data_IF_693082719644
#
_entry.id   IF_693082719644
#
_cell.length_a   1.000
_cell.length_b   1.000
_cell.length_c   1.000
_cell.angle_alpha   90.00
_cell.angle_beta   90.00
_cell.angle_gamma   90.00
#
_symmetry.space_group_name_H-M   'P 1'
#
loop_
_entity.id
_entity.type
_entity.pdbx_description
1 polymer ?
#
# COMPACT_ATOMS: atom_id res chain seq x y z
N UNK A 1 -38.64 -92.42 25.17
CA UNK A 1 -37.40 -92.50 24.11
C UNK A 1 -37.43 -91.79 23.37
N UNK A 2 -37.02 -90.48 23.59
CA UNK A 2 -36.70 -89.26 22.70
C UNK A 2 -35.79 -88.64 23.11
N UNK A 3 -34.75 -88.50 22.52
CA UNK A 3 -33.50 -87.55 22.41
C UNK A 3 -33.49 -86.30 21.67
N UNK A 4 -33.28 -85.28 22.90
CA UNK A 4 -33.71 -83.75 22.13
C UNK A 4 -31.90 -83.46 21.96
N UNK A 5 -31.46 -83.08 20.59
CA UNK A 5 -30.29 -82.01 20.52
C UNK A 5 -30.53 -80.91 21.21
N UNK A 6 -29.05 -80.39 21.69
CA UNK A 6 -28.80 -78.94 22.07
C UNK A 6 -28.71 -78.08 20.93
N UNK A 7 -29.02 -76.76 21.46
CA UNK A 7 -28.53 -75.75 19.97
C UNK A 7 -27.66 -74.73 20.68
N UNK A 8 -26.47 -74.72 20.04
CA UNK A 8 -24.95 -74.21 20.33
C UNK A 8 -25.57 -72.40 19.91
N UNK A 9 -25.48 -71.46 20.54
CA UNK A 9 -25.62 -70.28 20.65
C UNK A 9 -24.15 -69.63 20.02
N UNK A 10 -23.84 -69.49 19.03
CA UNK A 10 -22.27 -69.00 18.61
C UNK A 10 -22.67 -67.14 19.23
N UNK A 11 -22.26 -66.75 19.92
CA UNK A 11 -21.96 -65.40 19.91
C UNK A 11 -21.36 -64.44 19.39
N UNK A 12 -21.46 -63.42 18.21
CA UNK A 12 -20.27 -62.89 17.70
C UNK A 12 -20.25 -61.74 18.42
N UNK A 13 -19.03 -61.73 18.64
CA UNK A 13 -18.76 -60.29 19.56
C UNK A 13 -17.82 -59.39 18.32
N UNK A 14 -19.28 -58.37 18.48
CA UNK A 14 -18.73 -56.84 17.40
C UNK A 14 -17.87 -56.01 18.17
N UNK A 15 -16.31 -56.35 17.45
CA UNK A 15 -15.08 -55.23 18.23
C UNK A 15 -15.39 -54.04 17.62
N UNK A 16 -16.26 -52.93 17.84
CA UNK A 16 -16.11 -51.93 17.15
C UNK A 16 -15.00 -50.88 17.97
N UNK A 17 -14.00 -50.79 16.56
CA UNK A 17 -12.68 -50.06 16.52
C UNK A 17 -13.34 -48.47 16.54
N UNK A 18 -13.78 -48.19 17.14
CA UNK A 18 -13.82 -46.73 17.46
C UNK A 18 -12.45 -46.27 17.14
N UNK A 19 -11.87 -45.52 15.94
CA UNK A 19 -11.00 -44.27 15.71
C UNK A 19 -11.10 -43.59 16.28
N UNK A 20 -10.29 -42.76 17.73
CA UNK A 20 -10.21 -41.59 18.02
C UNK A 20 -9.79 -41.23 16.79
N UNK A 21 -10.38 -40.07 16.50
CA UNK A 21 -9.47 -38.96 15.52
C UNK A 21 -9.14 -37.39 16.26
N UNK A 22 -8.20 -37.74 17.31
CA UNK A 22 -7.97 -37.07 17.73
C UNK A 22 -7.68 -35.39 17.00
N UNK A 23 -8.40 -34.42 17.39
CA UNK A 23 -8.14 -32.56 16.68
C UNK A 23 -6.83 -32.71 16.61
N UNK A 24 -5.88 -32.66 15.30
CA UNK A 24 -4.25 -31.78 15.33
C UNK A 24 -4.58 -30.48 15.81
N UNK A 25 -4.45 -30.14 16.97
CA UNK A 25 -3.73 -28.77 17.38
C UNK A 25 -2.93 -28.58 16.56
N UNK A 26 -3.25 -27.82 15.34
CA UNK A 26 -2.33 -26.73 14.53
C UNK A 26 -1.41 -26.04 14.98
N UNK A 27 -0.11 -25.98 16.08
CA UNK A 27 0.36 -25.06 16.88
C UNK A 27 0.61 -23.88 16.04
N UNK A 28 -0.08 -22.73 16.48
CA UNK A 28 0.30 -21.19 15.13
C UNK A 28 1.58 -21.12 15.40
N UNK A 29 2.46 -21.47 14.19
CA UNK A 29 3.79 -21.17 13.93
C UNK A 29 4.43 -19.77 14.28
N UNK A 30 5.17 -19.74 15.53
CA UNK A 30 5.62 -18.25 15.81
C UNK A 30 6.56 -17.88 14.54
N UNK A 31 6.07 -16.26 14.18
CA UNK A 31 6.79 -15.41 13.48
C UNK A 31 8.32 -14.99 14.12
N UNK A 32 9.18 -15.66 13.54
CA UNK A 32 10.63 -15.43 13.69
C UNK A 32 11.09 -14.49 12.79
N UNK A 33 10.52 -13.94 12.06
CA UNK A 33 11.46 -12.93 10.45
C UNK A 33 10.24 -12.96 9.64
N UNK A 34 10.90 -12.11 9.05
CA UNK A 34 10.10 -11.74 7.81
C UNK A 34 11.00 -12.55 6.21
N UNK A 35 9.96 -13.24 5.46
CA UNK A 35 10.61 -13.06 3.90
C UNK A 35 9.86 -12.34 3.21
N UNK A 36 11.13 -12.33 1.96
CA UNK A 36 10.09 -11.40 0.79
C UNK A 36 10.73 -12.32 -0.48
N UNK A 37 9.92 -11.92 -1.63
CA UNK A 37 10.05 -12.13 -3.00
C UNK A 37 9.50 -11.29 -4.04
N UNK A 38 10.26 -11.22 -4.70
CA UNK A 38 10.65 -10.36 -6.46
C UNK A 38 9.14 -11.03 -6.77
N UNK A 39 8.16 -9.85 -7.19
CA UNK A 39 7.02 -10.15 -7.96
C UNK A 39 7.37 -9.22 -9.26
N UNK A 40 6.81 -10.19 -10.53
CA UNK A 40 6.52 -9.06 -12.03
C UNK A 40 4.95 -9.09 -12.26
N UNK A 41 4.23 -8.28 -12.13
CA UNK A 41 2.67 -8.35 -12.55
C UNK A 41 2.70 -7.43 -14.07
N UNK A 42 1.18 -7.62 -14.62
CA UNK A 42 1.26 -6.97 -15.93
C UNK A 42 0.73 -5.76 -15.46
N UNK A 43 1.18 -4.86 -16.60
CA UNK A 43 0.31 -3.22 -16.32
C UNK A 43 -0.67 -3.18 -16.87
N UNK A 44 -1.92 -2.96 -16.47
CA UNK A 44 -2.65 -2.83 -17.27
C UNK A 44 -3.02 -1.28 -18.17
N UNK A 45 -2.68 -0.35 -17.62
CA UNK A 45 -2.45 1.37 -18.31
C UNK A 45 -1.38 0.88 -19.63
N UNK A 46 0.14 0.61 -18.95
CA UNK A 46 0.82 0.93 -20.26
C UNK A 46 1.49 -0.14 -21.30
N UNK A 47 1.12 -1.76 -20.93
CA UNK A 47 1.52 -3.00 -21.24
C UNK A 47 2.51 -3.05 -20.27
N UNK A 48 3.17 -4.17 -20.47
CA UNK A 48 4.47 -4.64 -20.12
C UNK A 48 4.13 -5.19 -18.59
N UNK A 49 5.29 -4.95 -17.69
CA UNK A 49 5.19 -5.83 -16.47
C UNK A 49 5.96 -4.33 -15.54
N UNK A 50 5.06 -4.64 -13.99
CA UNK A 50 5.18 -3.62 -12.88
C UNK A 50 6.13 -4.37 -12.33
N UNK A 51 7.59 -4.45 -11.41
CA UNK A 51 8.15 -4.92 -10.66
C UNK A 51 7.50 -4.61 -9.48
N UNK A 52 7.96 -5.94 -8.40
CA UNK A 52 7.92 -5.53 -7.00
C UNK A 52 7.87 -6.14 -6.27
N UNK A 53 7.61 -6.08 -4.62
CA UNK A 53 7.68 -7.34 -3.95
C UNK A 53 6.56 -7.56 -2.97
N UNK A 54 6.68 -9.00 -2.49
CA UNK A 54 5.73 -9.72 -1.46
C UNK A 54 6.19 -10.01 -0.40
N UNK A 55 6.00 -9.09 0.76
CA UNK A 55 6.55 -9.73 2.48
C UNK A 55 6.03 -10.37 2.87
N UNK A 56 6.25 -10.90 3.61
CA UNK A 56 5.23 -12.54 4.45
C UNK A 56 6.02 -12.92 5.81
N UNK A 57 5.09 -13.27 6.32
CA UNK A 57 5.58 -13.77 8.14
C UNK A 57 6.35 -15.17 7.54
N UNK A 58 7.77 -15.10 8.32
CA UNK A 58 8.51 -16.43 8.00
C UNK A 58 9.04 -17.14 9.43
N UNK A 59 8.66 -18.22 9.34
CA UNK A 59 9.79 -19.17 10.88
C UNK A 59 10.87 -18.77 10.72
N UNK A 60 11.87 -18.75 9.70
CA UNK A 60 12.84 -19.71 9.31
C UNK A 60 14.07 -17.98 8.97
N UNK A 61 13.02 -16.66 8.88
CA UNK A 61 13.67 -15.86 7.93
C UNK A 61 14.81 -14.84 8.82
N UNK A 62 15.69 -14.89 8.99
CA UNK A 62 16.89 -13.99 9.91
C UNK A 62 17.76 -13.00 8.68
N UNK A 63 18.06 -11.98 9.23
CA UNK A 63 18.58 -11.40 8.33
C UNK A 63 18.27 -10.33 7.64
N UNK A 64 19.44 -9.50 7.25
CA UNK A 64 19.06 -8.53 6.28
C UNK A 64 19.58 -8.53 4.79
N UNK A 65 18.80 -8.66 4.03
CA UNK A 65 19.24 -9.02 2.50
C UNK A 65 19.33 -7.26 2.10
N UNK A 66 20.74 -7.12 1.13
CA UNK A 66 20.52 -5.65 0.59
C UNK A 66 20.16 -5.88 -0.86
N UNK A 67 19.64 -5.14 -1.65
CA UNK A 67 18.69 -5.02 -2.67
C UNK A 67 19.02 -3.68 -3.74
N UNK A 68 20.33 -3.38 -4.39
CA UNK A 68 20.63 -1.62 -4.87
C UNK A 68 20.98 -1.28 -3.28
N UNK A 69 20.66 0.02 -3.32
CA UNK A 69 20.57 1.11 -1.88
C UNK A 69 19.78 0.79 -0.71
N UNK A 70 19.21 -0.32 -0.64
CA UNK A 70 18.29 -0.58 -0.16
C UNK A 70 19.01 -2.12 1.09
N UNK A 71 18.77 -2.01 2.57
CA UNK A 71 19.02 -2.85 3.23
C UNK A 71 17.34 -3.59 3.96
N UNK A 72 17.12 -4.60 3.17
CA UNK A 72 15.81 -5.13 4.02
C UNK A 72 16.23 -5.95 4.61
N UNK A 73 15.65 -5.77 5.88
CA UNK A 73 14.91 -6.55 7.28
C UNK A 73 14.59 -7.75 7.36
N UNK A 74 14.93 -8.69 5.84
CA UNK A 74 13.94 -9.79 5.82
C UNK A 74 14.75 -10.63 4.77
N UNK A 75 14.89 -11.84 4.58
CA UNK A 75 15.42 -13.19 3.85
C UNK A 75 14.78 -12.93 2.76
N UNK A 76 15.76 -12.73 1.38
CA UNK A 76 14.95 -13.39 0.06
C UNK A 76 14.38 -15.31 -0.06
N UNK A 77 13.36 -14.80 -0.46
CA UNK A 77 12.61 -16.42 -0.86
C UNK A 77 12.47 -17.30 0.20
N UNK A 78 12.92 -16.93 1.63
CA UNK A 78 12.42 -17.51 2.70
C UNK A 78 10.91 -18.43 2.59
N UNK A 79 10.57 -19.28 3.09
CA UNK A 79 9.36 -19.97 3.14
C UNK A 79 8.80 -19.13 3.94
N UNK A 80 7.20 -19.11 3.44
CA UNK A 80 5.99 -18.12 4.37
C UNK A 80 5.63 -18.86 5.35
N UNK A 81 4.94 -18.69 6.50
CA UNK A 81 4.02 -19.45 7.38
C UNK A 81 2.79 -19.29 6.50
N UNK A 82 1.99 -20.43 6.75
CA UNK A 82 0.96 -20.50 5.79
C UNK A 82 -0.20 -20.40 6.83
N UNK A 83 -1.43 -20.58 6.03
CA UNK A 83 -2.37 -19.75 6.11
C UNK A 83 -2.90 -18.37 5.89
N UNK A 84 -3.72 -18.20 5.75
CA UNK A 84 -4.50 -17.01 4.95
C UNK A 84 -4.33 -15.55 6.09
N UNK A 85 -3.64 -14.60 5.55
CA UNK A 85 -3.50 -13.08 6.13
C UNK A 85 -4.04 -12.30 5.36
N UNK A 86 -4.12 -10.73 6.25
CA UNK A 86 -4.17 -9.73 5.33
C UNK A 86 -3.45 -9.12 4.73
N UNK A 87 -3.74 -8.38 3.88
CA UNK A 87 -3.11 -7.69 2.85
C UNK A 87 -2.67 -6.46 2.86
N UNK A 88 -1.68 -5.69 2.73
CA UNK A 88 -1.42 -4.40 2.54
C UNK A 88 -0.46 -4.59 1.62
N UNK A 89 -1.67 -3.51 0.64
CA UNK A 89 -0.17 -2.57 -0.57
C UNK A 89 -0.04 -1.69 -0.60
N UNK A 90 1.47 -0.97 -0.79
CA UNK A 90 1.94 0.03 -0.44
C UNK A 90 2.57 0.41 -1.70
N UNK A 91 1.92 1.88 -2.00
CA UNK A 91 2.12 2.42 -3.24
C UNK A 91 3.28 3.49 -2.74
N UNK A 92 4.43 3.87 -3.45
CA UNK A 92 5.33 4.87 -3.44
C UNK A 92 5.07 6.47 -3.61
N UNK A 93 5.79 7.48 -3.84
CA UNK A 93 5.79 8.45 -3.97
C UNK A 93 5.86 8.58 -5.53
N UNK A 94 5.94 9.65 -5.87
CA UNK A 94 6.67 10.13 -7.42
C UNK A 94 7.73 10.20 -7.29
N UNK A 95 8.42 9.63 -8.65
CA UNK A 95 9.67 9.38 -8.81
C UNK A 95 10.07 7.93 -7.56
N UNK A 96 9.73 7.23 -6.77
CA UNK A 96 9.87 6.52 -6.20
C UNK A 96 10.58 5.39 -6.36
N UNK A 97 10.76 4.05 -5.23
CA UNK A 97 10.51 2.71 -5.54
C UNK A 97 9.73 1.80 -4.86
N UNK A 98 10.03 0.94 -5.13
CA UNK A 98 9.02 -0.36 -4.54
C UNK A 98 9.61 -1.08 -3.20
N UNK A 99 11.03 -0.49 -2.97
CA UNK A 99 11.33 -0.24 -1.58
C UNK A 99 11.82 0.86 -0.64
N UNK A 100 11.24 2.06 -1.16
CA UNK A 100 11.25 3.07 -0.43
C UNK A 100 10.47 3.27 0.81
N UNK A 101 9.61 2.22 0.85
CA UNK A 101 8.62 1.79 2.67
C UNK A 101 9.03 0.46 3.04
N UNK A 102 9.87 -0.62 2.50
CA UNK A 102 10.08 -1.83 2.85
C UNK A 102 10.36 -1.72 4.22
N UNK A 103 11.02 -0.83 4.98
CA UNK A 103 10.89 -0.81 6.87
C UNK A 103 9.56 -1.00 6.93
N UNK A 104 8.79 -0.63 6.65
CA UNK A 104 7.15 -0.70 7.24
C UNK A 104 6.53 -2.04 6.31
N UNK A 105 6.60 -2.05 5.38
CA UNK A 105 6.64 -3.65 5.00
C UNK A 105 7.03 -4.54 5.49
N UNK A 106 8.01 -4.91 6.12
CA UNK A 106 9.10 -5.68 6.94
C UNK A 106 8.14 -5.46 8.62
N UNK A 107 8.10 -4.53 9.17
CA UNK A 107 7.08 -4.46 10.87
C UNK A 107 5.89 -4.97 10.12
N UNK A 108 5.01 -4.42 8.99
CA UNK A 108 3.52 -4.88 8.84
C UNK A 108 3.80 -6.81 8.92
N UNK A 109 4.62 -7.55 8.17
CA UNK A 109 4.89 -9.02 7.72
C UNK A 109 5.02 -9.23 9.15
N UNK A 110 6.42 -8.97 10.07
CA UNK A 110 6.79 -9.44 11.07
C UNK A 110 5.63 -9.49 12.28
N UNK A 111 4.17 -8.81 12.25
CA UNK A 111 3.02 -8.73 12.63
C UNK A 111 2.14 -9.63 11.84
N UNK A 112 2.40 -10.24 10.84
CA UNK A 112 1.00 -11.19 10.42
C UNK A 112 0.61 -10.70 9.18
N UNK A 113 0.90 -9.78 8.53
CA UNK A 113 0.45 -9.52 7.45
C UNK A 113 0.88 -9.66 6.73
N UNK A 114 0.29 -9.84 5.02
CA UNK A 114 1.49 -9.94 3.79
C UNK A 114 1.10 -8.69 3.41
N UNK A 115 2.59 -8.31 2.64
CA UNK A 115 2.38 -6.89 2.07
C UNK A 115 2.73 -6.97 0.88
N UNK A 116 2.28 -6.31 0.11
CA UNK A 116 3.05 -6.03 -1.28
C UNK A 116 3.39 -4.47 -1.81
N UNK A 117 4.73 -4.52 -2.44
CA UNK A 117 5.16 -3.52 -3.15
C UNK A 117 4.94 -3.40 -4.55
N UNK A 118 5.01 -2.53 -4.96
CA UNK A 118 5.38 -2.43 -6.47
C UNK A 118 5.46 -0.95 -6.94
N UNK A 119 6.98 -1.46 -8.09
CA UNK A 119 7.18 0.08 -9.22
C UNK A 119 6.11 0.20 -10.20
N UNK A 120 5.85 2.01 -9.96
CA UNK A 120 4.81 2.22 -11.12
C UNK A 120 5.66 2.71 -12.50
N UNK A 121 5.25 1.83 -13.60
CA UNK A 121 5.76 2.34 -14.93
C UNK A 121 5.81 3.85 -14.97
N UNK A 122 6.32 4.56 -15.62
CA UNK A 122 6.33 6.04 -15.91
C UNK A 122 6.44 7.14 -15.01
N UNK A 123 6.27 6.68 -13.50
CA UNK A 123 6.33 7.29 -12.53
C UNK A 123 7.36 6.79 -11.04
N UNK A 124 8.85 6.25 -11.80
CA UNK A 124 9.22 5.49 -10.69
C UNK A 124 11.19 6.25 -10.53
N UNK A 125 12.28 5.65 -10.01
CA UNK A 125 13.30 6.43 -9.97
C UNK A 125 14.28 6.47 -10.88
N UNK A 126 13.40 5.58 -12.37
CA UNK A 126 14.29 5.36 -13.57
C UNK A 126 13.22 6.40 -14.90
N UNK A 127 11.89 6.06 -14.59
CA UNK A 127 11.10 7.04 -15.46
C UNK A 127 10.17 8.01 -14.91
N UNK A 128 10.51 8.99 -14.67
CA UNK A 128 8.89 10.02 -14.15
C UNK A 128 8.10 10.46 -15.47
N UNK A 129 8.35 10.07 -16.51
CA UNK A 129 7.90 10.59 -18.18
C UNK A 129 6.57 10.52 -18.17
N UNK A 130 5.74 10.19 -17.17
CA UNK A 130 4.36 9.94 -17.04
C UNK A 130 3.83 11.25 -15.91
N UNK A 131 4.52 11.68 -15.36
CA UNK A 131 4.30 12.32 -14.14
C UNK A 131 3.18 13.52 -15.28
N UNK A 132 2.54 14.21 -14.08
CA UNK A 132 1.08 14.85 -15.32
C UNK A 132 0.33 14.21 -15.78
N UNK A 133 0.11 13.42 -16.21
CA UNK A 133 -0.16 12.64 -17.29
C UNK A 133 -1.63 11.54 -16.66
N UNK A 134 -2.54 11.24 -17.43
CA UNK A 134 -3.54 10.22 -17.39
C UNK A 134 -3.00 8.60 -16.76
N UNK A 135 -1.85 8.46 -17.65
CA UNK A 135 -1.42 7.01 -16.81
C UNK A 135 -0.88 6.87 -15.69
N UNK A 136 -0.31 8.11 -15.20
CA UNK A 136 0.34 8.60 -13.49
C UNK A 136 -1.07 8.75 -12.62
N UNK A 137 -2.10 9.72 -12.56
CA UNK A 137 -2.82 10.47 -11.78
C UNK A 137 -4.08 9.58 -12.32
N UNK A 138 -4.52 8.79 -13.03
CA UNK A 138 -5.23 7.82 -13.23
C UNK A 138 -5.25 6.33 -13.22
N UNK A 139 -4.19 6.21 -13.53
CA UNK A 139 -3.58 4.30 -13.85
C UNK A 139 -2.99 4.22 -12.48
N UNK A 140 -2.29 4.98 -11.54
CA UNK A 140 -1.82 4.02 -10.14
C UNK A 140 -2.70 3.02 -9.39
N UNK A 141 -4.02 4.07 -9.30
CA UNK A 141 -4.80 3.15 -8.73
C UNK A 141 -5.62 1.66 -9.72
N UNK A 142 -5.32 1.91 -10.71
CA UNK A 142 -5.61 0.81 -11.40
C UNK A 142 -4.42 -0.23 -11.64
N UNK A 143 -3.33 -0.01 -11.19
CA UNK A 143 -2.08 -0.79 -11.46
C UNK A 143 -2.10 -1.54 -9.91
N UNK A 144 -2.65 -0.60 -8.78
CA UNK A 144 -3.18 -1.33 -7.63
C UNK A 144 -3.90 -2.34 -7.21
N UNK A 145 -5.02 -1.92 -8.19
CA UNK A 145 -5.95 -2.93 -7.96
C UNK A 145 -5.27 -4.43 -9.20
N UNK A 146 -4.11 -4.13 -10.10
CA UNK A 146 -3.95 -5.44 -11.18
C UNK A 146 -2.71 -5.95 -10.10
N UNK A 147 -2.00 -5.50 -9.51
CA UNK A 147 -1.32 -6.13 -8.26
C UNK A 147 -2.09 -6.88 -7.22
N UNK A 148 -3.43 -6.56 -6.84
CA UNK A 148 -3.98 -6.99 -5.82
C UNK A 148 -4.92 -8.40 -6.50
N UNK A 149 -5.71 -8.17 -7.36
CA UNK A 149 -6.00 -9.29 -8.70
C UNK A 149 -4.83 -10.31 -8.82
N UNK A 150 -3.43 -10.56 -9.22
CA UNK A 150 -2.79 -10.72 -9.51
C UNK A 150 -2.71 -11.74 -8.38
N UNK A 151 -2.24 -11.40 -6.99
CA UNK A 151 -1.65 -11.70 -6.16
C UNK A 151 -2.90 -12.96 -5.53
N UNK A 152 -3.80 -12.55 -5.54
CA UNK A 152 -5.07 -13.43 -5.41
C UNK A 152 -5.39 -14.68 -7.02
N UNK A 153 -5.29 -14.69 -7.71
CA UNK A 153 -5.49 -15.97 -8.92
C UNK A 153 -3.87 -16.35 -8.34
N UNK A 154 -3.01 -16.00 -8.24
CA UNK A 154 -1.37 -16.38 -8.27
C UNK A 154 -1.47 -17.98 -7.09
N UNK A 155 -1.27 -19.01 -7.60
CA UNK A 155 -0.87 -20.19 -7.03
C UNK A 155 -0.12 -20.38 -5.58
N UNK A 156 0.69 -19.39 -5.71
CA UNK A 156 1.70 -18.85 -4.51
C UNK A 156 1.03 -18.43 -3.52
N UNK A 157 0.09 -17.35 -3.75
CA UNK A 157 -0.24 -16.22 -3.04
C UNK A 157 -1.68 -16.71 -2.45
N UNK A 158 -2.57 -16.75 -2.92
CA UNK A 158 -4.01 -16.82 -3.25
C UNK A 158 -4.51 -17.73 -2.01
N UNK A 159 -3.46 -18.34 -1.21
CA UNK A 159 -4.05 -19.29 -0.11
C UNK A 159 -2.92 -18.80 1.44
N UNK A 160 -2.52 -17.78 0.97
CA UNK A 160 -1.42 -17.01 1.84
C UNK A 160 -2.62 -15.76 2.55
N UNK A 161 -3.00 -15.06 1.49
CA UNK A 161 -3.87 -13.87 1.62
C UNK A 161 -5.18 -14.02 1.68
N UNK A 162 -5.97 -13.24 2.96
CA UNK A 162 -7.59 -12.93 3.14
C UNK A 162 -8.01 -12.22 1.89
N UNK A 163 -8.52 -12.44 0.86
CA UNK A 163 -9.31 -11.57 0.21
C UNK A 163 -10.41 -10.70 0.53
N UNK A 164 -11.10 -11.07 2.01
CA UNK A 164 -11.63 -9.93 2.70
C UNK A 164 -10.87 -8.52 3.46
N UNK A 165 -9.73 -9.35 3.63
CA UNK A 165 -9.10 -8.28 4.52
C UNK A 165 -7.77 -7.60 3.77
N UNK A 166 -8.09 -6.64 3.24
CA UNK A 166 -7.29 -5.41 1.98
C UNK A 166 -7.17 -4.23 2.45
N UNK A 167 -6.24 -3.52 3.09
CA UNK A 167 -5.62 -2.50 3.15
C UNK A 167 -4.87 -1.62 1.90
N UNK A 168 -4.45 -0.53 1.86
CA UNK A 168 -3.53 -0.03 0.91
C UNK A 168 -2.81 1.26 2.08
N UNK A 169 -1.59 1.64 1.76
CA UNK A 169 -1.06 2.58 2.39
C UNK A 169 -0.29 3.65 1.12
N UNK A 170 0.32 4.55 1.37
CA UNK A 170 0.81 5.21 -0.25
C UNK A 170 1.25 6.55 0.62
N UNK A 171 2.46 6.74 -0.08
CA UNK A 171 3.05 8.49 0.39
C UNK A 171 2.94 8.85 -0.56
N UNK A 172 3.06 10.30 -0.37
CA UNK A 172 2.69 11.95 -1.29
C UNK A 172 1.51 11.06 -2.67
N UNK A 173 2.28 11.01 -3.84
CA UNK A 173 1.51 10.39 -4.71
C UNK A 173 0.34 8.88 -4.35
N UNK A 174 1.63 7.76 -3.98
CA UNK A 174 1.17 6.77 -3.50
C UNK A 174 -0.03 7.26 -2.25
N UNK A 175 -0.09 8.36 -1.77
CA UNK A 175 -1.21 8.72 -0.93
C UNK A 175 -2.05 8.88 -1.29
N UNK A 176 -2.50 9.94 -2.48
CA UNK A 176 -3.20 10.50 -3.11
C UNK A 176 -3.50 8.84 -3.89
N UNK A 177 -2.98 8.00 -4.82
CA UNK A 177 -3.71 6.64 -5.11
C UNK A 177 -4.21 6.08 -3.90
N UNK A 178 -3.97 6.20 -2.71
CA UNK A 178 -4.72 5.28 -1.87
C UNK A 178 -5.94 6.03 -1.60
N UNK A 179 -5.92 7.19 -1.67
CA UNK A 179 -7.62 8.06 -1.38
C UNK A 179 -8.63 7.79 -2.64
N UNK A 180 -8.07 7.67 -3.80
CA UNK A 180 -8.52 7.16 -4.87
C UNK A 180 -9.24 5.57 -4.46
N UNK A 181 -8.42 4.41 -4.48
CA UNK A 181 -8.58 3.49 -3.98
C UNK A 181 -9.84 3.15 -2.80
N UNK A 182 -10.13 3.90 -2.28
CA UNK A 182 -10.97 4.17 -0.71
C UNK A 182 -12.28 4.85 -1.78
N UNK A 183 -12.57 5.68 -2.70
CA UNK A 183 -13.44 6.21 -3.20
C UNK A 183 -13.21 8.26 -3.75
N UNK A 184 -12.16 8.69 -2.99
CA UNK A 184 -11.91 9.99 -3.50
C UNK A 184 -12.02 10.14 -5.05
N UNK A 185 -12.71 11.65 -5.50
CA UNK A 185 -12.62 11.66 -6.54
C UNK A 185 -11.89 13.28 -6.62
N UNK A 186 -10.95 12.84 -7.82
CA UNK A 186 -9.79 14.32 -7.97
C UNK A 186 -10.75 15.05 -9.08
N UNK A 187 -10.06 16.70 -8.89
CA UNK A 187 -10.83 17.26 -9.44
C UNK A 187 -9.46 18.16 -10.43
N UNK A 188 -9.20 17.78 -11.55
CA UNK A 188 -7.93 18.03 -12.11
C UNK A 188 -7.45 19.63 -12.54
N UNK A 189 -8.97 20.49 -12.45
CA UNK A 189 -8.54 21.64 -12.64
C UNK A 189 -8.27 22.43 -11.58
N UNK A 190 -7.91 22.12 -9.87
CA UNK A 190 -7.87 22.35 -9.35
C UNK A 190 -6.22 22.92 -9.07
N UNK A 191 -5.53 21.98 -9.71
CA UNK A 191 -3.77 22.06 -10.13
C UNK A 191 -3.28 23.20 -10.56
N UNK A 192 -4.34 23.69 -11.67
CA UNK A 192 -4.11 25.04 -12.64
C UNK A 192 -4.72 26.59 -11.65
N UNK A 193 -5.99 26.01 -10.98
CA UNK A 193 -6.23 27.15 -10.00
C UNK A 193 -4.81 27.17 -8.85
N UNK A 194 -4.44 26.24 -8.48
CA UNK A 194 -3.10 26.01 -7.38
C UNK A 194 -2.25 26.97 -7.98
N UNK A 195 -1.59 26.70 -8.77
CA UNK A 195 -0.54 27.14 -10.17
C UNK A 195 -0.57 28.71 -10.18
N UNK A 196 -2.17 29.08 -10.57
CA UNK A 196 -2.23 30.32 -10.89
C UNK A 196 -2.11 31.36 -9.01
N UNK A 197 -1.94 30.23 -8.22
CA UNK A 197 -1.78 31.24 -6.98
C UNK A 197 -0.79 31.30 -6.71
N UNK A 198 -0.30 30.31 -7.03
CA UNK A 198 1.33 30.11 -6.43
C UNK A 198 2.03 29.55 -7.58
N UNK A 199 2.55 30.77 -8.42
CA UNK A 199 3.02 30.51 -9.59
C UNK A 199 4.86 30.44 -9.03
N UNK A 200 5.17 30.41 -7.98
CA UNK A 200 6.80 30.20 -7.75
C UNK A 200 6.68 29.08 -6.46
N UNK A 201 5.75 28.44 -6.77
CA UNK A 201 5.62 26.75 -5.88
C UNK A 201 6.32 26.08 -7.18
N UNK A 202 8.09 25.67 -6.46
CA UNK A 202 8.22 24.66 -7.78
C UNK A 202 8.62 23.40 -7.75
N UNK A 203 7.70 23.36 -6.18
CA UNK A 203 7.59 21.57 -6.00
C UNK A 203 6.51 21.22 -6.78
N UNK A 204 5.06 21.89 -6.88
CA UNK A 204 4.60 21.43 -7.49
C UNK A 204 4.07 22.26 -8.94
N UNK A 205 4.25 23.43 -9.28
CA UNK A 205 3.81 24.39 -10.48
C UNK A 205 5.28 23.92 -11.13
N UNK A 206 6.32 23.56 -11.23
CA UNK A 206 7.61 23.20 -12.00
C UNK A 206 7.05 22.31 -13.40
N UNK A 207 6.26 21.24 -12.87
CA UNK A 207 6.00 20.26 -13.88
C UNK A 207 4.67 20.94 -14.37
N UNK A 208 4.22 22.31 -13.79
CA UNK A 208 2.68 23.01 -14.40
C UNK A 208 3.28 23.20 -15.98
N UNK A 209 4.79 23.93 -15.75
CA UNK A 209 5.31 24.76 -16.99
C UNK A 209 5.26 23.48 -18.58
N UNK A 210 6.00 22.25 -17.78
CA UNK A 210 6.23 20.89 -19.01
C UNK A 210 4.87 20.31 -19.00
N UNK A 211 4.01 20.30 -18.81
CA UNK A 211 2.67 19.84 -19.05
C UNK A 211 2.15 20.98 -20.23
N UNK A 212 2.05 22.03 -20.00
CA UNK A 212 1.58 23.11 -20.37
C UNK A 212 2.69 23.33 -21.91
N UNK A 213 3.81 22.78 -21.94
CA UNK A 213 4.59 22.98 -22.99
C UNK A 213 4.17 21.71 -24.26
N UNK A 214 3.69 20.75 -23.63
CA UNK A 214 3.60 19.31 -23.82
C UNK A 214 1.79 19.34 -25.09
N UNK A 215 0.96 20.18 -23.80
CA UNK A 215 -0.01 20.26 -24.45
C UNK A 215 -0.34 20.87 -25.10
N UNK A 216 0.60 22.14 -25.31
CA UNK A 216 1.07 23.08 -26.95
C UNK A 216 1.34 22.28 -28.03
N UNK A 217 2.65 21.33 -27.68
CA UNK A 217 2.82 20.44 -28.65
C UNK A 217 1.74 19.57 -29.20
N UNK A 218 0.86 19.40 -28.99
CA UNK A 218 -0.33 18.72 -28.87
C UNK A 218 -1.41 19.52 -29.91
N UNK A 219 -1.22 20.85 -29.74
CA UNK A 219 -2.13 21.50 -30.19
C UNK A 219 -3.60 21.67 -28.96
N UNK A 220 -3.55 21.89 -27.83
CA UNK A 220 -4.17 21.79 -26.35
C UNK A 220 -3.85 22.86 -25.86
N UNK A 221 -4.59 23.95 -24.78
CA UNK A 221 -4.42 24.77 -23.92
C UNK A 221 -4.25 23.65 -22.56
N UNK A 222 -3.76 24.27 -21.74
CA UNK A 222 -3.48 23.67 -20.39
C UNK A 222 -5.28 22.96 -20.04
N UNK A 223 -5.99 23.77 -19.56
CA UNK A 223 -7.30 23.60 -19.87
C UNK A 223 -8.02 22.53 -20.70
N UNK A 224 -7.30 22.22 -21.82
CA UNK A 224 -8.15 21.34 -22.67
C UNK A 224 -7.20 19.90 -22.43
N UNK A 225 -6.15 20.23 -22.01
CA UNK A 225 -4.88 18.75 -21.45
C UNK A 225 -5.61 18.42 -19.99
N UNK A 226 -6.14 19.62 -18.92
CA UNK A 226 -7.12 18.46 -17.63
C UNK A 226 -7.96 18.21 -17.82
N UNK A 227 -8.83 18.96 -18.56
CA UNK A 227 -10.28 18.18 -18.90
C UNK A 227 -9.78 17.06 -19.87
N UNK A 228 -8.87 16.29 -20.66
CA UNK A 228 -8.67 15.16 -21.08
C UNK A 228 -8.43 14.25 -20.01
N UNK A 229 -7.23 14.67 -19.02
CA UNK A 229 -7.25 13.48 -17.96
C UNK A 229 -8.42 13.78 -17.08
N UNK A 230 -9.21 14.45 -16.78
CA UNK A 230 -10.94 14.48 -16.08
C UNK A 230 -11.26 13.25 -16.61
N UNK A 231 -11.77 13.72 -18.42
CA UNK A 231 -12.12 12.31 -18.87
C UNK A 231 -11.77 11.08 -19.24
N UNK A 232 -10.60 10.72 -18.59
CA UNK A 232 -10.09 10.05 -18.62
C UNK A 232 -10.01 9.52 -17.39
N UNK A 233 -11.19 9.15 -16.26
CA UNK A 233 -10.56 8.84 -14.81
C UNK A 233 -11.32 7.61 -14.75
N UNK A 234 -11.88 7.01 -15.78
CA UNK A 234 -12.97 5.79 -16.03
C UNK A 234 -12.35 5.14 -17.30
N UNK A 235 -11.47 5.45 -17.66
CA UNK A 235 -10.65 4.82 -19.09
C UNK A 235 -10.18 3.35 -18.62
N UNK A 236 -9.54 2.97 -17.84
CA UNK A 236 -9.13 1.79 -17.34
C UNK A 236 -10.31 1.31 -16.53
N UNK A 237 -11.47 1.79 -16.03
CA UNK A 237 -12.62 1.44 -14.74
C UNK A 237 -12.03 2.48 -13.87
N UNK A 238 -13.00 2.16 -13.00
CA UNK A 238 -12.90 2.95 -11.63
C UNK A 238 -11.69 2.77 -10.93
N UNK A 239 -12.04 4.22 -10.26
CA UNK A 239 -10.22 3.84 -9.52
C UNK A 239 -10.25 3.46 -8.12
N UNK A 240 -11.53 3.49 -7.26
CA UNK A 240 -12.15 2.69 -6.51
C UNK A 240 -11.98 1.25 -6.38
N UNK A 241 -11.54 0.42 -5.47
CA UNK A 241 -11.89 -1.03 -5.24
C UNK A 241 -12.41 -1.61 -4.24
N UNK A 242 -13.86 -1.89 -4.36
CA UNK A 242 -14.29 -2.18 -3.37
C UNK A 242 -13.64 -3.26 -2.18
N UNK A 243 -12.75 -4.00 -2.89
CA UNK A 243 -11.91 -5.37 -2.08
C UNK A 243 -11.43 -4.45 -0.98
N UNK A 244 -10.65 -3.28 -1.45
CA UNK A 244 -9.80 -2.09 0.01
C UNK A 244 -10.63 -1.52 1.23
N UNK A 245 -10.50 -2.04 2.27
CA UNK A 245 -11.29 -1.67 2.90
C UNK A 245 -10.94 -0.66 4.10
N UNK A 246 -9.48 -0.12 3.75
CA UNK A 246 -8.62 0.87 4.83
C UNK A 246 -7.62 1.31 4.12
N UNK A 247 -7.55 2.64 4.15
CA UNK A 247 -6.56 3.39 3.54
C UNK A 247 -5.73 4.39 4.69
N UNK A 248 -4.15 4.35 4.65
CA UNK A 248 -3.22 5.11 5.20
C UNK A 248 -2.31 5.54 4.59
N UNK A 249 -2.50 6.90 5.04
CA UNK A 249 -1.89 8.43 3.34
C UNK A 249 -0.93 8.92 4.29
N UNK A 250 -0.15 9.15 3.88
CA UNK A 250 0.98 9.51 4.43
C UNK A 250 1.78 10.53 3.17
N UNK A 251 1.69 12.16 4.17
CA UNK A 251 1.79 13.28 2.94
C UNK A 251 0.98 12.83 1.79
N UNK A 252 -0.10 12.68 1.36
CA UNK A 252 -1.35 12.93 0.96
C UNK A 252 -1.24 13.79 -0.60
N UNK A 253 -0.40 13.63 -2.09
CA UNK A 253 -0.88 15.05 -2.91
C UNK A 253 -2.65 15.04 -2.51
N UNK A 254 -2.91 16.08 -2.12
CA UNK A 254 -4.79 16.27 -1.93
C UNK A 254 -5.39 17.20 -2.37
N UNK A 255 -4.05 18.45 -3.17
CA UNK A 255 -4.25 19.85 -3.43
C UNK A 255 -5.71 19.36 -4.85
N UNK A 256 -5.57 18.42 -5.49
CA UNK A 256 -6.75 18.34 -6.42
C UNK A 256 -7.81 17.45 -6.04
N UNK A 257 -8.08 17.56 -5.23
CA UNK A 257 -9.78 16.99 -4.51
C UNK A 257 -10.23 18.39 -4.09
N UNK A 258 -11.82 18.58 -4.20
CA UNK A 258 -12.84 19.44 -3.19
C UNK A 258 -13.19 18.78 -2.44
N UNK A 259 -14.68 19.45 -1.76
CA UNK A 259 -15.04 18.97 -0.52
C UNK A 259 -15.84 17.64 -0.99
N UNK A 260 -16.41 17.96 -2.37
CA UNK A 260 -17.02 16.64 -2.77
C UNK A 260 -16.91 15.70 -3.41
N UNK A 261 -15.75 15.68 -3.74
CA UNK A 261 -14.42 14.51 -4.19
C UNK A 261 -13.99 14.12 -2.91
N UNK A 262 -13.85 14.45 -1.69
CA UNK A 262 -13.05 13.42 -0.55
C UNK A 262 -14.51 13.05 0.36
N UNK A 263 -15.30 13.84 -0.05
CA UNK A 263 -17.11 13.33 0.79
C UNK A 263 -17.53 12.13 0.51
N UNK A 264 -16.90 11.44 -0.86
CA UNK A 264 -16.94 10.12 -1.56
C UNK A 264 -16.27 9.02 -0.93
N UNK A 265 -15.20 9.56 -0.12
CA UNK A 265 -14.76 8.40 0.77
C UNK A 265 -15.72 7.82 1.75
N UNK A 266 -15.86 6.63 1.30
CA UNK A 266 -16.57 6.00 2.67
C UNK A 266 -16.25 4.20 3.03
N UNK A 267 -14.91 4.58 3.17
CA UNK A 267 -13.75 3.65 4.26
C UNK A 267 -12.92 4.36 4.85
N UNK A 268 -12.48 3.93 6.06
CA UNK A 268 -11.49 4.67 6.70
C UNK A 268 -10.53 5.14 6.69
N UNK A 269 -10.09 6.23 6.80
CA UNK A 269 -9.06 6.48 6.28
C UNK A 269 -7.78 7.08 7.74
N UNK A 270 -6.87 6.68 8.00
CA UNK A 270 -5.98 7.48 8.60
C UNK A 270 -5.05 8.28 7.89
N UNK A 271 -4.71 9.57 8.49
CA UNK A 271 -3.71 10.76 7.79
C UNK A 271 -2.46 11.04 8.26
N UNK A 272 -1.37 10.88 7.77
CA UNK A 272 -0.40 11.18 8.22
C UNK A 272 0.11 12.57 7.52
N UNK A 273 0.66 13.68 8.06
CA UNK A 273 1.69 14.41 7.75
C UNK A 273 2.49 15.31 8.04
N UNK A 274 3.80 15.98 7.44
CA UNK A 274 4.79 16.96 8.28
C UNK A 274 4.02 18.33 8.39
N UNK A 275 4.64 18.92 9.23
CA UNK A 275 3.79 19.90 9.56
C UNK A 275 4.32 21.28 9.14
N UNK A 276 5.51 21.45 8.68
CA UNK A 276 6.44 22.08 7.32
C UNK A 276 6.65 21.53 6.66
N UNK A 277 6.14 20.65 5.77
CA UNK A 277 5.77 20.07 4.47
C UNK A 277 6.21 21.14 3.13
N UNK A 278 7.09 21.65 2.82
CA UNK A 278 7.20 22.40 1.98
C UNK A 278 7.34 21.55 0.43
N UNK A 279 6.86 20.57 0.21
CA UNK A 279 6.63 19.91 -1.44
C UNK A 279 4.76 19.76 -1.26
N UNK A 280 4.37 19.42 -0.10
CA UNK A 280 2.47 19.28 -0.30
C UNK A 280 2.30 20.03 0.87
N UNK A 281 2.08 21.39 0.61
CA UNK A 281 1.73 22.34 1.69
C UNK A 281 0.85 21.52 2.60
N UNK A 282 0.71 21.61 3.96
CA UNK A 282 -0.80 21.10 4.29
C UNK A 282 -2.01 21.90 4.30
N UNK A 283 -1.54 22.75 4.39
CA UNK A 283 -2.73 23.59 4.13
C UNK A 283 -3.48 23.57 2.66
N UNK A 284 -2.73 23.06 2.00
CA UNK A 284 -3.56 23.43 0.75
C UNK A 284 -3.69 21.34 -0.03
N UNK A 285 -3.09 20.61 1.21
CA UNK A 285 -3.12 19.73 0.94
C UNK A 285 -4.14 18.86 2.09
N UNK A 286 -3.25 17.95 2.67
CA UNK A 286 -3.68 17.36 3.88
C UNK A 286 -4.34 17.90 5.11
N UNK A 287 -3.93 18.84 5.60
CA UNK A 287 -4.65 19.73 6.55
C UNK A 287 -6.36 20.38 6.18
N UNK A 288 -5.93 20.79 4.86
CA UNK A 288 -7.14 21.77 4.09
C UNK A 288 -7.99 20.47 3.86
N UNK A 289 -8.14 19.30 3.45
CA UNK A 289 -8.94 17.98 3.05
C UNK A 289 -9.51 17.16 4.23
N UNK A 290 -8.12 17.21 5.47
CA UNK A 290 -9.37 16.74 6.48
C UNK A 290 -10.39 16.85 7.01
N UNK A 291 -10.93 18.29 7.52
CA UNK A 291 -12.29 18.55 8.04
C UNK A 291 -13.24 17.88 6.65
N UNK A 292 -13.36 17.52 5.74
CA UNK A 292 -13.83 16.85 4.63
C UNK A 292 -14.12 15.22 4.75
N UNK A 293 -12.93 14.66 5.05
CA UNK A 293 -12.95 13.18 5.35
C UNK A 293 -13.74 12.52 6.50
N UNK A 294 -14.80 12.17 6.77
CA UNK A 294 -16.40 11.74 7.43
C UNK A 294 -16.19 10.66 7.74
N UNK A 295 -14.68 9.56 7.35
CA UNK A 295 -14.51 8.30 7.81
C UNK A 295 -13.17 8.23 8.38
N UNK A 296 -12.52 9.81 8.78
CA UNK A 296 -11.08 10.10 9.22
C UNK A 296 -11.07 9.21 10.84
N UNK A 297 -10.39 8.20 10.73
CA UNK A 297 -10.44 7.47 12.05
C UNK A 297 -9.22 7.76 12.84
N UNK A 298 -8.26 8.69 12.13
CA UNK A 298 -7.31 8.80 12.89
C UNK A 298 -6.06 10.09 11.44
N UNK A 299 -5.20 10.75 12.66
CA UNK A 299 -4.73 11.37 12.21
C UNK A 299 -3.41 12.11 13.08
N UNK A 300 -2.00 12.10 12.71
CA UNK A 300 -1.38 12.74 13.27
C UNK A 300 0.01 13.66 12.35
N UNK A 301 -0.08 14.72 13.08
CA UNK A 301 0.77 15.77 12.61
C UNK A 301 2.24 16.11 13.14
N UNK A 302 3.42 15.36 12.01
CA UNK A 302 4.59 15.69 12.49
C UNK A 302 5.27 16.82 12.76
N UNK A 303 5.59 17.54 14.16
CA UNK A 303 6.02 18.81 14.08
C UNK A 303 7.32 18.61 13.77
N UNK A 304 7.83 19.74 13.10
CA UNK A 304 8.55 20.49 12.45
C UNK A 304 8.97 19.20 11.04
N UNK A 305 8.75 18.38 10.90
CA UNK A 305 9.05 17.46 9.47
C UNK A 305 8.42 17.84 8.10
N UNK A 306 9.45 18.33 7.48
CA UNK A 306 9.23 17.68 5.98
C UNK A 306 8.71 17.31 5.45
N UNK A 307 8.13 16.59 4.09
CA UNK A 307 7.59 15.86 3.56
C UNK A 307 8.44 14.55 3.36
N UNK A 308 9.65 14.52 3.31
CA UNK A 308 10.61 13.54 3.15
C UNK A 308 10.98 12.69 4.35
N UNK A 309 10.16 13.03 5.54
CA UNK A 309 9.73 12.36 6.48
C UNK A 309 9.57 10.94 6.56
N UNK A 310 9.01 11.29 5.72
CA UNK A 310 8.03 9.10 5.63
C UNK A 310 8.59 8.58 4.32
N UNK A 311 9.96 9.15 3.71
CA UNK A 311 10.94 8.07 3.07
C UNK A 311 11.58 7.21 4.69
N UNK A 312 11.47 5.86 4.10
CA UNK A 312 12.49 4.73 5.08
C UNK A 312 13.41 5.40 6.16
N UNK A 313 14.03 5.44 6.63
CA UNK A 313 15.29 5.90 7.29
C UNK A 313 16.85 5.35 5.84
N UNK A 314 17.58 6.00 5.09
CA UNK A 314 18.12 5.71 4.62
C UNK A 314 19.48 5.07 4.92
N UNK A 315 19.56 3.98 3.89
CA UNK A 315 21.12 3.79 4.26
C UNK A 315 22.21 4.89 3.68
N UNK A 316 23.65 4.69 4.30
CA UNK A 316 24.89 5.10 3.76
C UNK A 316 24.90 5.52 2.25
N UNK A 317 24.69 4.44 1.51
CA UNK A 317 24.32 4.79 0.14
C UNK A 317 23.68 5.38 -0.37
N UNK A 318 21.83 5.48 -0.36
CA UNK A 318 21.06 6.23 -0.61
C UNK A 318 21.26 7.10 -0.05
N UNK A 319 21.92 7.71 1.06
CA UNK A 319 21.92 9.01 1.68
C UNK A 319 23.04 9.89 0.97
N UNK A 320 24.42 9.12 0.71
CA UNK A 320 25.26 10.00 -0.31
C UNK A 320 24.56 10.21 -1.84
N UNK A 321 23.57 9.05 -2.59
CA UNK A 321 22.99 9.38 -4.02
C UNK A 321 21.84 10.26 -4.10
N UNK A 322 21.28 10.09 -2.71
CA UNK A 322 19.55 11.27 -2.95
C UNK A 322 19.70 12.09 -1.25
N UNK A 323 20.81 12.94 -1.24
CA UNK A 323 20.60 13.67 0.33
C UNK A 323 19.63 14.52 0.58
N UNK A 324 18.46 14.96 -0.85
CA UNK A 324 17.51 15.86 -0.44
C UNK A 324 16.57 14.80 0.50
N UNK A 325 16.23 13.72 0.18
CA UNK A 325 15.26 12.62 0.64
C UNK A 325 15.35 12.04 1.59
N UNK A 326 17.12 12.07 1.75
CA UNK A 326 17.72 11.62 3.40
C UNK A 326 17.36 12.78 4.58
N UNK A 327 17.26 13.67 3.84
CA UNK A 327 17.77 14.84 5.39
C UNK A 327 16.59 15.31 5.89
N UNK A 328 16.52 15.52 7.25
CA UNK A 328 15.76 16.06 7.99
C UNK A 328 16.12 17.43 8.54
N UNK A 329 14.78 18.35 8.91
CA UNK A 329 14.89 19.42 9.76
C UNK A 329 15.76 19.37 10.96
N UNK A 330 16.54 19.88 11.47
CA UNK A 330 16.96 20.46 12.80
C UNK A 330 15.89 19.75 13.82
N UNK A 331 15.96 18.75 14.89
CA UNK A 331 15.30 18.36 16.24
C UNK A 331 14.31 17.45 15.51
N UNK A 332 14.07 17.08 13.95
CA UNK A 332 13.45 16.02 13.82
C UNK A 332 14.20 14.56 13.55
N UNK A 333 13.81 13.41 13.88
CA UNK A 333 14.39 11.96 14.49
C UNK A 333 13.58 10.92 13.71
N UNK A 334 13.64 11.02 12.33
CA UNK A 334 13.14 10.15 11.26
C UNK A 334 13.04 8.39 11.70
N UNK A 335 13.94 8.08 12.47
CA UNK A 335 13.76 6.65 13.44
C UNK A 335 12.79 7.18 14.26
N UNK A 336 12.44 7.82 14.96
CA UNK A 336 11.54 7.76 15.94
C UNK A 336 10.14 8.11 15.77
N UNK A 337 10.15 9.06 14.65
CA UNK A 337 9.00 9.07 13.48
C UNK A 337 8.53 7.68 13.33
N UNK A 338 9.09 7.02 11.90
CA UNK A 338 9.14 5.67 11.67
C UNK A 338 8.71 4.80 13.01
N UNK A 339 9.76 4.68 13.69
CA UNK A 339 9.05 3.76 15.00
C UNK A 339 7.44 4.13 15.58
N UNK A 340 6.82 5.14 15.07
CA UNK A 340 5.73 5.97 15.77
C UNK A 340 4.99 5.46 14.59
N UNK A 341 5.29 5.54 13.49
CA UNK A 341 4.07 5.22 11.77
C UNK A 341 3.98 3.96 12.07
N UNK A 342 5.02 2.94 12.15
CA UNK A 342 4.88 1.70 12.38
C UNK A 342 3.79 1.05 12.84
N UNK A 343 3.94 1.69 14.38
CA UNK A 343 2.99 1.01 15.64
C UNK A 343 1.26 1.54 15.58
N UNK A 344 1.59 3.15 14.35
CA UNK A 344 0.10 3.64 14.25
C UNK A 344 -0.34 3.09 13.15
N UNK A 345 0.43 2.29 12.30
CA UNK A 345 -0.58 2.16 10.85
C UNK A 345 -0.78 0.37 11.62
N UNK A 346 0.13 -0.43 12.25
CA UNK A 346 -0.52 -1.61 12.64
C UNK A 346 -1.37 -1.61 13.38
N UNK A 347 -1.88 -1.07 14.74
CA UNK A 347 -2.93 -0.22 15.22
C UNK A 347 -4.28 0.14 14.14
N UNK A 348 -4.24 0.71 13.12
CA UNK A 348 -5.42 0.98 12.27
C UNK A 348 -5.24 -0.25 11.42
N UNK A 349 -4.62 -0.92 10.91
CA UNK A 349 -4.75 -1.89 9.50
C UNK A 349 -5.42 -3.00 11.14
N UNK A 350 -5.07 -3.59 12.08
CA UNK A 350 -5.33 -4.40 12.57
C UNK A 350 -7.08 -3.90 13.28
N UNK A 351 -7.36 -2.50 13.23
CA UNK A 351 -8.63 -2.38 14.12
C UNK A 351 -9.84 -2.82 12.75
N UNK A 352 -9.09 -2.00 11.39
CA UNK A 352 -10.07 -1.73 10.32
C UNK A 352 -9.90 -2.38 9.64
N UNK A 353 -9.47 -4.07 9.49
CA UNK A 353 -9.08 -5.10 8.86
C UNK A 353 -9.90 -6.40 10.02
N UNK A 354 -10.30 -5.80 10.73
CA UNK A 354 -10.71 -6.67 11.79
C UNK A 354 -10.01 -7.95 12.49
N UNK A 355 -8.93 -7.90 12.77
CA UNK A 355 -7.87 -8.63 13.07
C UNK A 355 -7.68 -9.16 14.37
N UNK A 356 -7.57 -9.88 15.35
CA UNK A 356 -7.91 -10.02 16.27
C UNK A 356 -6.38 -9.79 17.65
N UNK A 357 -6.65 -9.06 18.35
CA UNK A 357 -5.38 -8.79 18.84
C UNK A 357 -4.87 -10.04 19.79
N UNK A 358 -4.34 -11.01 19.33
CA UNK A 358 -4.00 -11.81 19.84
C UNK A 358 -4.19 -11.61 21.42
N UNK A 359 -3.59 -12.46 22.45
CA UNK A 359 -3.52 -12.25 23.86
C UNK A 359 -2.62 -12.09 24.10
#
# INVERSE_FOLDING_TARGET
>A
MASVPSRLARAWCWLALTLLVAPSLLLAQAVTGVGFHAITIHDPVNGGSMPGYVFYPSAQAKGTTKVGPYDVNAALDAPPIPGAKPLVVISHGNGGSDLGHNDLATYLASHGFVVATLEHPKDNFHDTSGVGHSLVLVGRPIQVKATISALLDDPQWKNLIDAHRIGVAGFSAGGYTSLLLVGAVPRFARFIDYCHRYPNDDAICHDANKITAEARSQGLTLDQWVAKIQGDLTRWGDTADPRVKAAFAMAPLSLIFDQDGIAKIDRPVFLYYGQDDHVLRPTENAARVRPWMKTLVGIKVVPKADHWVFIDPCSAELSKENPVICSDPPGVDRVKVHAQLYTDALAFFRKTLNIPTTP
#
